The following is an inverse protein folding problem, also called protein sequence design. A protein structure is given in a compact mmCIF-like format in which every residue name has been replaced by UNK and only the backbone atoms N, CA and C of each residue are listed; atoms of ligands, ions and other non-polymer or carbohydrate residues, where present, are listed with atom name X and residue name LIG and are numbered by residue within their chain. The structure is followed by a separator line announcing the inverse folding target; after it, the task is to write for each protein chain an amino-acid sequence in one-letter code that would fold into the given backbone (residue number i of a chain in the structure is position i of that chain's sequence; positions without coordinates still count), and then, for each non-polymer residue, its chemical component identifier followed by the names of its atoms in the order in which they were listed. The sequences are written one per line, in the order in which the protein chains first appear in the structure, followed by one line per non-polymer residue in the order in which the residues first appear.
data_IF_071251689442
#
_entry.id   IF_071251689442
#
_cell.length_a   1.000
_cell.length_b   1.000
_cell.length_c   1.000
_cell.angle_alpha   90.00
_cell.angle_beta   90.00
_cell.angle_gamma   90.00
#
_symmetry.space_group_name_H-M   'P 1'
#
loop_
_entity.id
_entity.type
_entity.pdbx_description
1 polymer ?
#
# COMPACT_ATOMS: atom_id res chain seq x y z
N UNK A 1 -14.75 -1.62 18.69
CA UNK A 1 -13.52 -1.35 19.42
C UNK A 1 -13.59 -0.93 20.53
N UNK A 2 -12.71 -1.26 21.76
CA UNK A 2 -13.20 -1.00 23.18
C UNK A 2 -11.84 -0.16 23.19
N UNK A 3 -11.72 0.85 23.95
CA UNK A 3 -10.56 2.10 24.28
C UNK A 3 -9.14 1.82 24.52
N UNK A 4 -9.27 0.54 24.92
CA UNK A 4 -8.10 -0.32 25.34
C UNK A 4 -7.31 -0.91 23.75
N UNK A 5 -8.20 -0.99 23.17
CA UNK A 5 -7.03 -1.35 21.57
C UNK A 5 -7.02 -0.47 21.12
N UNK A 6 -7.15 0.99 21.23
CA UNK A 6 -6.96 2.46 20.40
C UNK A 6 -5.54 2.70 20.83
N UNK A 7 -5.49 3.06 22.23
CA UNK A 7 -4.20 3.07 23.21
C UNK A 7 -2.82 1.89 22.77
N UNK A 8 -3.31 0.52 22.58
CA UNK A 8 -2.48 -0.48 22.32
C UNK A 8 -1.93 -0.30 20.77
N UNK A 9 -2.45 0.42 19.74
CA UNK A 9 -2.40 0.46 18.74
C UNK A 9 -1.73 1.83 18.24
N UNK A 10 -1.83 2.68 19.10
CA UNK A 10 -1.55 3.91 19.21
C UNK A 10 -0.01 3.87 19.60
N UNK A 11 0.16 2.91 20.15
CA UNK A 11 1.58 3.04 21.10
C UNK A 11 2.30 2.24 19.99
N UNK A 12 2.27 1.78 18.73
CA UNK A 12 2.63 0.78 17.58
C UNK A 12 2.53 1.65 16.59
N UNK A 13 2.27 2.98 16.20
CA UNK A 13 2.15 3.51 15.48
C UNK A 13 3.61 4.41 15.13
N UNK A 14 4.52 4.36 14.25
CA UNK A 14 5.66 4.65 13.97
C UNK A 14 5.93 5.46 12.46
N UNK A 15 6.05 6.68 12.48
CA UNK A 15 6.19 7.76 11.23
C UNK A 15 7.12 7.49 10.61
N UNK A 16 7.51 7.10 9.20
CA UNK A 16 8.30 6.82 8.39
C UNK A 16 8.69 7.13 7.16
N UNK A 17 9.37 7.45 6.20
CA UNK A 17 9.66 7.59 4.88
C UNK A 17 10.11 6.24 4.33
N UNK A 18 9.26 5.89 3.33
CA UNK A 18 9.67 4.48 2.74
C UNK A 18 9.83 5.33 1.41
N UNK A 19 10.19 4.08 0.20
CA UNK A 19 10.56 4.18 -0.91
C UNK A 19 9.20 3.12 -1.54
N UNK A 20 8.54 3.63 -2.56
CA UNK A 20 7.36 3.21 -3.08
C UNK A 20 8.39 1.55 -3.63
N UNK A 21 9.25 1.42 -3.87
CA UNK A 21 9.60 0.37 -4.35
C UNK A 21 9.73 -0.64 -3.29
N UNK A 22 10.06 -0.39 -2.11
CA UNK A 22 9.85 -1.01 -0.67
C UNK A 22 8.75 -1.55 0.12
N UNK A 23 7.40 -0.66 -0.84
CA UNK A 23 6.25 -0.99 -0.05
C UNK A 23 5.45 -2.10 -1.53
N UNK A 24 5.03 -3.29 -0.61
CA UNK A 24 3.98 -4.37 -1.15
C UNK A 24 2.66 -4.20 -0.96
N UNK A 25 1.95 -4.37 -2.48
CA UNK A 25 0.47 -4.45 -1.65
C UNK A 25 0.11 -5.67 -1.25
N UNK A 26 -0.83 -6.07 -0.17
CA UNK A 26 -0.95 -6.70 0.42
C UNK A 26 -1.96 -7.54 -0.14
N UNK A 27 -2.09 -8.58 -0.98
CA UNK A 27 -2.97 -9.41 -1.65
C UNK A 27 -4.21 -9.98 -1.10
N UNK A 28 -3.72 -10.28 0.69
CA UNK A 28 -4.82 -10.59 1.86
C UNK A 28 -6.01 -9.57 2.07
N UNK A 29 -5.80 -8.24 1.52
CA UNK A 29 -6.32 -7.74 1.90
C UNK A 29 -7.82 -7.94 1.84
N UNK A 30 -8.86 -7.73 2.43
CA UNK A 30 -10.49 -7.92 2.76
C UNK A 30 -11.01 -7.87 1.07
N UNK A 31 -10.79 -6.74 0.92
CA UNK A 31 -11.17 -6.26 -0.61
C UNK A 31 -10.59 -7.16 -1.75
N UNK A 32 -9.58 -7.77 -1.59
CA UNK A 32 -8.63 -9.00 -2.30
C UNK A 32 -8.76 -9.94 -2.12
N UNK A 33 -9.01 -10.03 -1.18
CA UNK A 33 -8.83 -12.27 -0.55
C UNK A 33 -9.93 -12.40 -1.14
N UNK A 34 -11.50 -11.84 -0.67
CA UNK A 34 -12.51 -12.53 -1.48
C UNK A 34 -12.58 -13.01 -2.67
N UNK A 35 -11.66 -12.95 -3.70
CA UNK A 35 -12.08 -12.67 -5.08
C UNK A 35 -10.69 -13.70 -5.61
N UNK A 36 -9.49 -13.45 -4.68
CA UNK A 36 -8.23 -14.19 -4.88
C UNK A 36 -7.74 -15.33 -4.56
N UNK A 37 -8.50 -15.90 -3.15
CA UNK A 37 -7.74 -16.31 -2.35
C UNK A 37 -7.04 -16.01 -1.23
N UNK A 38 -6.75 -16.57 -0.11
CA UNK A 38 -5.42 -16.26 0.48
C UNK A 38 -4.05 -16.51 0.08
N UNK A 39 -2.73 -15.57 -0.02
CA UNK A 39 -1.50 -16.26 -0.47
C UNK A 39 -0.68 -16.39 1.29
N UNK A 40 0.31 -17.03 1.23
CA UNK A 40 1.15 -17.30 2.11
C UNK A 40 1.76 -16.10 2.34
N UNK A 41 2.17 -15.61 3.71
CA UNK A 41 3.22 -14.35 4.27
C UNK A 41 4.28 -14.24 3.83
N UNK A 42 5.47 -15.22 3.41
CA UNK A 42 6.60 -15.33 2.56
C UNK A 42 6.33 -15.53 1.40
N UNK A 43 5.47 -15.69 0.57
CA UNK A 43 5.07 -15.43 -0.66
C UNK A 43 4.78 -14.33 -1.02
N UNK A 44 4.43 -12.92 -0.30
CA UNK A 44 3.81 -12.10 -0.44
C UNK A 44 4.71 -10.90 -1.63
N UNK A 45 6.13 -11.34 -1.53
CA UNK A 45 7.20 -10.23 -2.14
C UNK A 45 7.15 -11.06 -3.55
N UNK A 46 6.52 -12.29 -4.08
CA UNK A 46 6.60 -12.78 -5.43
C UNK A 46 5.98 -11.88 -6.36
N UNK A 47 7.15 -11.52 -7.45
CA UNK A 47 6.53 -10.82 -8.75
C UNK A 47 5.09 -11.16 -9.02
N UNK A 48 4.82 -12.48 -9.55
CA UNK A 48 3.72 -13.01 -9.50
C UNK A 48 2.33 -12.25 -8.92
N UNK A 49 2.84 -12.92 -7.71
CA UNK A 49 1.95 -12.31 -6.80
C UNK A 49 1.50 -10.72 -6.60
N UNK A 50 2.54 -10.25 -6.56
CA UNK A 50 2.48 -8.45 -6.56
C UNK A 50 1.87 -7.94 -8.05
N UNK A 51 1.98 -8.47 -9.30
CA UNK A 51 1.77 -8.34 -10.58
C UNK A 51 0.00 -8.58 -10.52
N UNK A 52 -0.57 -9.82 -9.85
CA UNK A 52 -1.71 -10.34 -9.87
C UNK A 52 -2.69 -9.62 -8.51
N UNK A 53 -2.11 -9.34 -7.64
CA UNK A 53 -2.80 -7.89 -6.55
C UNK A 53 -2.98 -6.61 -7.16
N UNK A 54 -2.20 -6.38 -7.75
CA UNK A 54 -1.69 -5.16 -8.71
C UNK A 54 -3.08 -5.31 -9.56
N UNK A 55 -3.08 -6.25 -10.44
CA UNK A 55 -4.33 -6.52 -11.88
C UNK A 55 -5.82 -6.30 -11.38
N UNK A 56 -5.69 -7.10 -10.04
CA UNK A 56 -6.82 -7.25 -9.08
C UNK A 56 -7.56 -5.85 -9.26
N UNK A 57 -6.52 -5.21 -8.25
CA UNK A 57 -7.13 -3.59 -7.69
C UNK A 57 -7.39 -2.67 -9.34
N UNK A 58 -6.56 -3.11 -10.27
CA UNK A 58 -6.55 -2.13 -11.45
C UNK A 58 -8.39 -2.41 -11.90
N UNK A 59 -8.21 -3.94 -12.34
CA UNK A 59 -9.15 -4.50 -12.94
C UNK A 59 -10.70 -4.58 -12.11
N UNK A 60 -10.41 -5.32 -11.10
CA UNK A 60 -11.87 -5.26 -10.21
C UNK A 60 -12.04 -4.74 -9.11
N UNK A 61 -11.40 -3.50 -8.76
CA UNK A 61 -11.62 -3.01 -7.73
C UNK A 61 -11.67 -1.48 -8.64
N UNK A 62 -11.20 -1.07 -9.78
CA UNK A 62 -11.45 0.11 -9.99
C UNK A 62 -10.45 1.05 -9.44
N UNK A 63 -9.48 1.47 -9.82
CA UNK A 63 -7.90 2.83 -9.40
C UNK A 63 -7.78 3.55 -10.50
N UNK A 64 -8.82 3.63 -11.78
CA UNK A 64 -8.43 4.71 -12.28
C UNK A 64 -8.73 6.08 -12.15
N UNK A 65 -9.96 6.65 -11.36
CA UNK A 65 -10.74 8.21 -10.88
C UNK A 65 -9.18 8.38 -9.92
N UNK A 66 -9.05 7.70 -9.17
CA UNK A 66 -7.85 7.83 -8.02
C UNK A 66 -6.50 7.79 -8.64
N UNK A 67 -5.77 7.42 -9.43
CA UNK A 67 -5.02 7.50 -10.48
C UNK A 67 -5.23 8.61 -11.19
N UNK A 68 -5.99 9.39 -11.72
CA UNK A 68 -6.03 10.29 -12.80
C UNK A 68 -6.04 11.39 -11.07
N UNK A 69 -6.95 11.31 -10.53
CA UNK A 69 -7.22 12.89 -9.19
C UNK A 69 -5.46 12.71 -8.74
N UNK A 70 -4.73 11.74 -8.43
CA UNK A 70 -3.45 11.88 -8.06
C UNK A 70 -2.50 12.19 -8.82
N UNK A 71 -2.54 12.15 -10.11
CA UNK A 71 -1.38 12.58 -11.25
C UNK A 71 -1.76 14.44 -11.38
N UNK A 72 -3.49 14.65 -11.29
CA UNK A 72 -3.78 15.84 -11.34
C UNK A 72 -2.91 16.92 -10.19
N UNK A 73 -4.15 16.66 -8.98
CA UNK A 73 -3.95 17.20 -8.13
C UNK A 73 -2.40 17.33 -7.50
N UNK A 74 -1.51 15.73 -7.07
CA UNK A 74 -0.68 15.43 -6.70
C UNK A 74 -1.12 14.75 -5.63
N UNK A 75 0.03 13.98 -4.45
CA UNK A 75 -0.64 13.10 -3.72
C UNK A 75 -0.90 13.97 -2.58
N UNK A 76 -2.30 13.41 -2.21
CA UNK A 76 -2.91 14.66 -0.87
C UNK A 76 -2.55 13.85 -0.37
N UNK A 77 -1.52 14.28 1.15
CA UNK A 77 -1.17 13.67 2.09
C UNK A 77 -2.47 13.30 3.19
N UNK A 78 -3.98 14.01 3.01
CA UNK A 78 -4.78 14.16 3.62
C UNK A 78 -5.36 12.22 4.06
N UNK A 79 -5.08 11.30 3.92
CA UNK A 79 -5.08 10.46 4.03
C UNK A 79 -4.19 9.44 4.39
N UNK A 80 -4.28 8.29 5.56
CA UNK A 80 -2.58 7.85 6.64
C UNK A 80 -1.83 6.74 5.52
N UNK A 81 -0.87 6.70 4.95
CA UNK A 81 -0.59 5.10 4.51
C UNK A 81 -0.06 4.50 5.43
N UNK A 82 -1.03 3.54 5.81
CA UNK A 82 -0.34 2.27 7.17
C UNK A 82 0.24 1.03 6.69
N UNK A 83 1.55 0.80 6.88
CA UNK A 83 2.35 -0.55 6.81
C UNK A 83 2.91 -1.12 7.83
N UNK A 84 3.10 -2.43 7.56
CA UNK A 84 3.96 -3.05 8.39
C UNK A 84 5.07 -3.57 8.04
N UNK A 85 6.19 -3.95 8.29
CA UNK A 85 7.20 -4.86 7.84
C UNK A 85 6.72 -6.30 7.08
N UNK A 86 7.40 -6.75 6.12
CA UNK A 86 6.89 -7.73 5.66
C UNK A 86 7.52 -8.69 6.51
N UNK A 87 6.98 -10.12 6.97
CA UNK A 87 7.40 -11.05 8.00
C UNK A 87 8.06 -12.26 7.69
N UNK A 88 8.82 -12.48 6.33
CA UNK A 88 9.55 -13.02 5.73
C UNK A 88 10.57 -12.83 6.23
N UNK A 89 11.93 -13.60 6.87
CA UNK A 89 13.44 -13.49 7.49
C UNK A 89 14.28 -12.96 6.29
N UNK A 90 15.11 -11.44 7.08
CA UNK A 90 15.94 -10.74 6.12
C UNK A 90 15.01 -9.95 5.21
N UNK A 91 13.84 -9.82 5.27
CA UNK A 91 13.55 -8.57 4.45
C UNK A 91 13.22 -7.32 4.68
N UNK A 92 13.81 -6.67 4.32
CA UNK A 92 13.33 -5.06 4.56
C UNK A 92 12.10 -4.57 4.17
N UNK A 93 11.54 -5.39 3.49
CA UNK A 93 10.46 -4.15 3.09
C UNK A 93 9.10 -4.35 3.44
N UNK A 94 8.18 -3.67 2.77
CA UNK A 94 6.56 -2.95 4.03
C UNK A 94 5.56 -3.79 3.04
N UNK A 95 5.00 -3.85 4.52
CA UNK A 95 3.54 -4.75 3.54
C UNK A 95 2.16 -3.80 3.87
N UNK A 96 1.49 -3.45 3.05
CA UNK A 96 0.20 -2.37 3.66
C UNK A 96 -0.74 -3.03 3.98
N UNK A 97 -1.32 -2.51 4.97
CA UNK A 97 -2.34 -2.69 5.88
C UNK A 97 -3.67 -1.58 5.18
N UNK A 98 -3.64 -0.33 5.34
CA UNK A 98 -4.11 0.67 4.71
C UNK A 98 -3.34 1.15 3.33
N UNK A 99 -4.19 1.75 2.69
CA UNK A 99 -4.22 2.59 1.46
C UNK A 99 -3.56 1.66 0.20
N UNK A 100 -3.90 0.44 -0.26
CA UNK A 100 -3.48 -0.46 -0.96
C UNK A 100 -3.63 0.05 -2.51
N UNK A 101 -5.13 0.67 -3.04
CA UNK A 101 -5.82 1.38 -3.71
C UNK A 101 -4.80 2.42 -4.28
N UNK A 102 -4.49 3.12 -3.13
CA UNK A 102 -3.15 4.41 -3.59
C UNK A 102 -1.71 4.16 -3.58
N UNK A 103 -0.98 3.23 -3.02
CA UNK A 103 0.06 2.59 -3.46
C UNK A 103 0.08 1.49 -4.79
N UNK A 104 -1.53 1.05 -5.13
CA UNK A 104 -1.08 0.91 -6.64
C UNK A 104 -1.40 1.97 -7.61
N UNK A 105 -2.28 2.72 -7.65
CA UNK A 105 -2.23 4.18 -8.30
C UNK A 105 -1.17 4.91 -8.24
N UNK A 106 -0.13 4.98 -7.90
CA UNK A 106 1.07 5.71 -7.29
C UNK A 106 2.09 4.42 -8.51
N UNK A 107 2.24 3.77 -8.15
CA UNK A 107 3.16 2.42 -9.08
C UNK A 107 2.11 2.38 -10.51
N UNK A 108 1.08 2.67 -10.32
CA UNK A 108 0.71 2.44 -12.34
C UNK A 108 1.43 4.32 -12.53
N UNK A 109 0.96 5.03 -12.10
CA UNK A 109 1.35 6.31 -12.44
C UNK A 109 2.99 6.19 -12.81
N UNK A 110 4.14 5.64 -11.76
CA UNK A 110 4.96 5.80 -12.02
C UNK A 110 5.30 4.81 -13.40
N UNK A 111 4.58 3.14 -13.47
CA UNK A 111 5.15 2.96 -14.54
C UNK A 111 4.69 3.80 -16.28
N UNK A 112 3.37 4.32 -15.83
CA UNK A 112 2.44 4.62 -16.89
C UNK A 112 1.91 6.11 -16.83
N UNK A 113 2.42 7.32 -17.39
CA UNK A 113 1.74 8.44 -17.33
C UNK A 113 -0.06 8.34 -17.73
N UNK A 114 -0.83 8.58 -17.01
CA UNK A 114 -2.68 8.93 -17.50
C UNK A 114 -2.85 9.72 -18.63
N UNK A 115 -3.85 9.11 -19.10
CA UNK A 115 -4.18 9.91 -20.01
C UNK A 115 -4.20 11.73 -19.99
N UNK A 116 -3.62 12.55 -20.68
CA UNK A 116 -3.78 14.10 -20.57
C UNK A 116 -2.35 14.07 -19.53
N UNK A 117 -1.58 13.61 -18.80
CA UNK A 117 -0.74 13.73 -17.97
C UNK A 117 0.60 13.79 -18.65
N UNK A 118 1.50 14.55 -19.02
CA UNK A 118 2.90 14.54 -19.45
C UNK A 118 3.64 13.62 -18.68
N UNK A 119 4.98 13.15 -18.76
CA UNK A 119 6.22 12.43 -18.47
C UNK A 119 7.27 13.41 -17.98
N UNK A 120 7.16 14.75 -17.74
CA UNK A 120 7.36 15.98 -17.93
C UNK A 120 6.68 16.31 -16.23
N UNK A 121 5.52 16.56 -16.06
CA UNK A 121 4.98 16.49 -15.02
C UNK A 121 4.71 15.93 -14.08
N UNK A 122 4.95 14.47 -14.49
CA UNK A 122 5.42 12.77 -13.36
C UNK A 122 6.55 13.20 -13.15
N UNK A 123 7.77 13.70 -13.82
CA UNK A 123 9.42 13.65 -13.77
C UNK A 123 9.43 15.22 -12.27
N UNK A 124 8.69 15.71 -12.30
CA UNK A 124 8.91 17.05 -11.13
C UNK A 124 8.28 16.61 -10.05
N UNK A 125 7.30 15.60 -10.40
CA UNK A 125 6.29 14.54 -8.81
C UNK A 125 6.82 13.71 -8.70
N UNK A 126 8.14 12.62 -9.04
CA UNK A 126 8.34 11.69 -9.35
C UNK A 126 9.06 11.55 -7.59
N UNK A 127 9.58 12.65 -6.92
CA UNK A 127 10.16 12.32 -5.55
C UNK A 127 9.13 12.37 -4.80
N UNK A 128 7.97 13.37 -4.94
CA UNK A 128 6.97 12.79 -4.10
C UNK A 128 5.97 11.25 -4.42
N UNK A 129 6.04 10.54 -5.36
CA UNK A 129 5.40 9.30 -5.84
C UNK A 129 6.57 8.14 -5.57
N UNK A 130 7.51 8.74 -5.45
CA UNK A 130 8.87 7.82 -5.08
C UNK A 130 8.98 7.13 -3.69
N UNK A 131 9.22 8.39 -2.66
CA UNK A 131 9.52 8.53 -1.33
C UNK A 131 8.48 9.11 -1.07
N UNK A 132 7.55 7.59 0.10
CA UNK A 132 6.22 8.58 0.84
C UNK A 132 6.29 8.31 2.17
N UNK A 133 5.58 9.50 2.60
CA UNK A 133 5.70 9.23 4.18
C UNK A 133 4.20 8.34 4.75
N UNK A 134 4.76 7.59 5.47
CA UNK A 134 3.74 5.98 5.99
C UNK A 134 3.86 6.27 7.47
N UNK A 135 3.24 5.54 7.70
CA UNK A 135 3.08 5.14 9.13
C UNK A 135 3.13 3.55 9.69
N UNK A 136 3.77 3.21 9.60
CA UNK A 136 4.27 1.85 10.29
C UNK A 136 4.09 1.51 11.48
N UNK A 137 2.96 0.06 11.46
CA UNK A 137 2.19 -0.42 12.47
C UNK A 137 3.17 -1.64 12.88
N UNK A 138 3.71 -1.45 14.36
CA UNK A 138 4.53 -2.62 14.44
C UNK A 138 3.55 -3.61 14.69
N UNK A 139 4.12 -4.66 13.67
CA UNK A 139 2.99 -6.03 13.69
C UNK A 139 3.80 -7.03 13.99
N UNK A 140 3.10 -7.73 14.69
CA UNK A 140 4.20 -9.67 15.05
C UNK A 140 2.71 -10.67 14.73
N UNK A 141 3.27 -11.96 14.52
CA UNK A 141 2.24 -13.04 13.80
C UNK A 141 1.25 -13.28 14.51
N UNK A 142 1.26 -12.99 15.82
CA UNK A 142 0.19 -13.40 16.84
C UNK A 142 -1.10 -12.13 16.35
N UNK A 143 -0.52 -10.77 15.86
CA UNK A 143 -1.30 -9.51 15.69
C UNK A 143 -1.84 -9.54 14.77
N UNK A 144 -0.82 -10.22 13.27
CA UNK A 144 -0.86 -9.87 12.06
C UNK A 144 -3.00 -10.14 11.42
N UNK A 145 -3.59 -11.29 11.51
CA UNK A 145 -4.69 -11.15 11.06
C UNK A 145 -5.35 -9.56 11.68
N UNK A 146 -5.65 -9.55 13.26
CA UNK A 146 -6.34 -8.52 13.80
C UNK A 146 -5.77 -7.05 12.85
N UNK A 147 -4.45 -6.77 12.89
CA UNK A 147 -3.74 -6.10 12.37
C UNK A 147 -4.56 -5.61 11.12
N UNK A 148 -4.70 -6.42 10.24
CA UNK A 148 -5.14 -6.09 9.18
C UNK A 148 -6.98 -5.84 8.83
N UNK A 149 -7.22 -5.74 9.96
CA UNK A 149 -8.57 -5.18 9.61
C UNK A 149 -8.46 -3.92 10.33
N UNK A 150 -8.10 -3.49 11.26
CA UNK A 150 -8.00 -2.63 11.76
C UNK A 150 -8.30 -0.88 11.54
N UNK A 151 -8.26 -0.93 10.57
CA UNK A 151 -8.25 0.55 9.68
C UNK A 151 -9.03 -0.18 8.39
#
# INVERSE_FOLDING_TARGET
MPVSDLAEISSRLKPKKVNVTDILLDPNNPRLAEIGGQEPEEGIDEDRVQEDAFRRLKEEVGIDDLRSSIATVGFLPISMLVVRKHLKDGSNKYVVIEGNRRIAAIKWILREAPPGITRDIINERRNQLTELDVIELETDLNQLERDRFLL
#
